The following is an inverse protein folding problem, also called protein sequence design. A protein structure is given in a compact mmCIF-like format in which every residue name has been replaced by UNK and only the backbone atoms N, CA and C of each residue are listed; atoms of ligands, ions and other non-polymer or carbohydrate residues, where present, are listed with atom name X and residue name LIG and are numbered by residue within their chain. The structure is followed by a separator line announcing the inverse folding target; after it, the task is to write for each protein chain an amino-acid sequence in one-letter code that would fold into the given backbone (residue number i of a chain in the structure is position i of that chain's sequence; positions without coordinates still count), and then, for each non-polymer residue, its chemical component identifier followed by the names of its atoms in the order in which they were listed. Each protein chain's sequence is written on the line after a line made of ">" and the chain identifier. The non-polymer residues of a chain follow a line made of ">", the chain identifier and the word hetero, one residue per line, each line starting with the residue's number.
data_IF_821010419658
#
_entry.id   IF_821010419658
#
_cell.length_a   1.000
_cell.length_b   1.000
_cell.length_c   1.000
_cell.angle_alpha   90.00
_cell.angle_beta   90.00
_cell.angle_gamma   90.00
#
_symmetry.space_group_name_H-M   'P 1'
#
loop_
_entity.id
_entity.type
_entity.pdbx_description
1 polymer ?
#
# COMPACT_ATOMS: atom_id res chain seq x y z
N UNK A 1 -34.79 -19.84 -6.56
CA UNK A 1 -33.44 -18.88 -6.19
C UNK A 1 -33.80 -19.64 -5.02
N UNK A 2 -32.78 -18.59 -3.74
CA UNK A 2 -32.53 -20.57 -2.13
C UNK A 2 -33.32 -19.41 -1.44
N UNK A 3 -34.00 -20.11 -0.48
CA UNK A 3 -34.76 -19.32 0.99
C UNK A 3 -33.72 -18.39 1.24
N UNK A 4 -32.48 -18.70 1.10
CA UNK A 4 -31.46 -17.78 2.29
C UNK A 4 -31.99 -16.34 1.13
N UNK A 5 -31.77 -16.43 -0.03
CA UNK A 5 -31.50 -15.10 -0.44
C UNK A 5 -32.95 -13.84 -0.48
N UNK A 6 -33.74 -15.05 -0.30
CA UNK A 6 -35.41 -14.36 -0.16
C UNK A 6 -35.31 -13.76 1.21
N UNK A 7 -34.80 -14.25 1.88
CA UNK A 7 -34.95 -13.72 3.31
C UNK A 7 -34.02 -12.54 3.48
N UNK A 8 -32.76 -12.64 2.73
CA UNK A 8 -31.38 -11.34 2.73
C UNK A 8 -32.65 -10.28 2.11
N UNK A 9 -33.11 -10.27 0.83
CA UNK A 9 -33.86 -9.12 0.55
C UNK A 9 -35.16 -8.96 1.30
N UNK A 10 -35.60 -9.77 2.00
CA UNK A 10 -37.10 -9.22 3.14
C UNK A 10 -36.43 -8.40 4.13
N UNK A 11 -35.39 -8.85 4.80
CA UNK A 11 -34.37 -8.29 5.82
C UNK A 11 -33.97 -6.43 5.34
N UNK A 12 -33.43 -7.10 4.21
CA UNK A 12 -33.17 -5.15 3.50
C UNK A 12 -34.50 -4.58 3.39
N UNK A 13 -35.53 -4.81 2.61
CA UNK A 13 -36.35 -4.31 2.58
C UNK A 13 -37.33 -3.44 3.86
N UNK A 14 -37.21 -4.23 4.93
CA UNK A 14 -37.77 -3.71 5.66
C UNK A 14 -36.65 -3.21 6.82
N UNK A 15 -35.53 -2.92 6.55
CA UNK A 15 -34.45 -1.71 7.06
C UNK A 15 -34.78 -0.49 6.05
N UNK A 16 -34.92 -0.37 5.00
CA UNK A 16 -35.06 0.23 4.18
C UNK A 16 -36.33 0.87 4.46
N UNK A 17 -37.18 0.40 4.71
CA UNK A 17 -39.12 0.93 4.91
C UNK A 17 -38.14 1.79 6.50
N UNK A 18 -37.59 1.33 7.41
CA UNK A 18 -37.99 1.65 8.80
C UNK A 18 -36.90 2.64 8.88
N UNK A 19 -35.62 2.60 8.00
CA UNK A 19 -34.86 3.97 7.85
C UNK A 19 -35.65 5.27 6.94
N UNK A 20 -36.73 5.00 5.96
CA UNK A 20 -37.52 6.01 5.19
C UNK A 20 -38.47 6.52 6.68
N UNK A 21 -39.17 5.39 7.46
CA UNK A 21 -40.07 6.26 8.13
C UNK A 21 -39.42 6.78 9.41
N UNK A 22 -37.80 6.82 9.33
CA UNK A 22 -37.24 7.75 10.57
C UNK A 22 -36.96 8.79 9.92
N UNK A 23 -36.31 8.71 8.25
CA UNK A 23 -36.01 10.09 8.00
C UNK A 23 -37.02 11.21 7.42
N UNK A 24 -38.08 10.27 7.00
CA UNK A 24 -38.95 10.70 5.94
C UNK A 24 -40.66 10.29 6.86
N UNK A 25 -40.79 10.63 7.50
CA UNK A 25 -42.31 10.55 8.21
C UNK A 25 -43.71 10.35 8.02
N UNK A 26 -43.61 11.35 6.73
CA UNK A 26 -44.95 12.07 6.48
C UNK A 26 -44.71 11.29 4.85
N UNK A 27 -44.00 10.67 4.23
CA UNK A 27 -43.90 9.96 3.15
C UNK A 27 -44.73 8.62 3.46
N UNK A 28 -45.82 8.20 2.19
CA UNK A 28 -46.55 7.10 2.44
C UNK A 28 -45.96 6.15 1.32
N UNK A 29 -46.01 4.69 1.14
CA UNK A 29 -45.55 4.09 0.57
C UNK A 29 -46.52 3.90 -0.84
N UNK A 30 -45.68 3.86 -2.05
CA UNK A 30 -46.04 4.23 -3.22
C UNK A 30 -46.66 5.59 -3.66
N UNK A 31 -45.95 6.51 -3.40
CA UNK A 31 -46.13 7.86 -3.68
C UNK A 31 -44.86 8.19 -4.39
N UNK A 32 -44.95 9.40 -5.17
CA UNK A 32 -43.49 9.44 -5.89
C UNK A 32 -42.72 9.76 -4.99
N UNK A 33 -43.21 10.67 -3.84
CA UNK A 33 -42.14 10.84 -2.66
C UNK A 33 -41.62 9.76 -1.95
N UNK A 34 -42.29 8.91 -1.76
CA UNK A 34 -41.67 7.46 -1.41
C UNK A 34 -40.47 7.01 -2.04
N UNK A 35 -40.75 6.87 -3.67
CA UNK A 35 -39.97 6.31 -4.45
C UNK A 35 -38.38 7.60 -4.45
N UNK A 36 -38.24 8.45 -3.99
CA UNK A 36 -37.43 9.64 -3.96
C UNK A 36 -36.22 9.18 -2.50
N UNK A 37 -37.95 8.82 -1.61
CA UNK A 37 -37.36 8.20 -0.06
C UNK A 37 -36.22 7.29 -0.36
N UNK A 38 -36.46 6.47 -1.22
CA UNK A 38 -36.17 5.05 -1.56
C UNK A 38 -34.85 5.36 -2.40
N UNK A 39 -34.43 5.87 -3.29
CA UNK A 39 -33.67 6.87 -3.99
C UNK A 39 -32.17 6.75 -2.91
N UNK A 40 -32.76 7.97 -2.05
CA UNK A 40 -32.05 8.69 -1.15
C UNK A 40 -31.39 7.49 0.05
N UNK A 41 -31.96 6.51 0.18
CA UNK A 41 -31.77 5.21 1.07
C UNK A 41 -30.85 4.40 0.35
N UNK A 42 -30.90 3.71 -0.95
CA UNK A 42 -29.98 3.62 -2.32
C UNK A 42 -28.89 4.30 -1.85
N UNK A 43 -28.92 5.35 -2.13
CA UNK A 43 -27.34 6.34 -2.10
C UNK A 43 -26.80 6.33 -0.70
N UNK A 44 -27.71 6.23 0.37
CA UNK A 44 -26.78 6.08 1.35
C UNK A 44 -25.82 5.14 1.68
N UNK A 45 -26.89 3.81 1.11
CA UNK A 45 -26.28 2.29 1.25
C UNK A 45 -25.34 2.06 0.41
N UNK A 46 -24.86 2.70 -1.01
CA UNK A 46 -23.90 2.80 -2.12
C UNK A 46 -22.68 3.79 -0.91
N UNK A 47 -22.98 4.95 -0.70
CA UNK A 47 -21.95 5.75 0.01
C UNK A 47 -21.17 4.99 0.97
N UNK A 48 -22.14 4.15 2.11
CA UNK A 48 -21.61 3.19 3.49
C UNK A 48 -20.66 2.10 2.86
N UNK A 49 -20.86 1.36 1.68
CA UNK A 49 -20.33 0.28 1.11
C UNK A 49 -18.93 1.42 0.42
N UNK A 50 -18.87 2.11 -0.38
CA UNK A 50 -17.52 3.10 -0.61
C UNK A 50 -17.10 3.32 0.19
N UNK A 51 -17.04 3.64 1.55
CA UNK A 51 -16.51 4.03 2.57
C UNK A 51 -15.87 2.67 3.28
N UNK A 52 -16.45 1.80 3.66
CA UNK A 52 -16.14 0.34 4.39
C UNK A 52 -15.22 -0.22 3.54
N UNK A 53 -15.35 -0.11 1.81
CA UNK A 53 -14.29 -0.13 1.26
C UNK A 53 -13.55 0.50 1.01
N UNK A 54 -13.49 1.76 1.09
CA UNK A 54 -12.00 2.88 1.15
C UNK A 54 -11.28 2.43 2.73
N UNK A 55 -12.19 2.23 3.37
CA UNK A 55 -11.35 1.87 4.84
C UNK A 55 -10.55 0.69 4.67
N UNK A 56 -11.42 0.00 4.44
CA UNK A 56 -10.81 -1.94 4.28
C UNK A 56 -9.60 -1.42 3.69
N UNK A 57 -9.39 -0.81 2.37
CA UNK A 57 -8.17 -0.51 1.66
C UNK A 57 -7.07 0.27 2.48
N UNK A 58 -7.48 1.15 3.09
CA UNK A 58 -6.56 2.03 3.89
C UNK A 58 -5.69 1.20 5.05
N UNK A 59 -6.83 0.41 5.69
CA UNK A 59 -6.29 -0.76 6.92
C UNK A 59 -5.24 -1.89 6.27
N UNK A 60 -5.50 -2.34 4.74
CA UNK A 60 -4.46 -3.05 3.81
C UNK A 60 -3.02 -2.49 3.92
N UNK A 61 -3.07 -0.83 3.66
CA UNK A 61 -2.03 -0.66 3.61
C UNK A 61 -1.37 -0.28 4.66
N UNK A 62 -1.64 -0.61 5.76
CA UNK A 62 -1.22 -0.73 7.25
C UNK A 62 -0.67 -2.34 7.67
N UNK A 63 -1.04 -3.05 6.70
CA UNK A 63 -0.81 -4.53 7.18
C UNK A 63 0.47 -5.35 6.25
N UNK A 64 1.42 -6.08 6.69
CA UNK A 64 2.59 -6.37 5.87
C UNK A 64 2.06 -7.71 5.65
N UNK A 65 1.55 -8.31 5.60
CA UNK A 65 1.30 -9.58 4.89
C UNK A 65 0.84 -9.51 3.40
N UNK A 66 -0.86 -8.10 4.02
CA UNK A 66 -1.53 -8.30 2.89
C UNK A 66 -0.18 -6.98 1.65
N UNK A 67 0.44 -6.21 2.56
CA UNK A 67 1.66 -5.64 1.13
C UNK A 67 2.26 -6.41 0.61
N UNK A 68 2.91 -7.63 1.15
CA UNK A 68 3.62 -8.49 0.84
C UNK A 68 2.85 -9.24 -0.44
N UNK A 69 1.37 -10.19 -0.10
CA UNK A 69 0.81 -10.65 -0.79
C UNK A 69 0.39 -9.80 -2.20
N UNK A 70 0.36 -8.52 -2.16
CA UNK A 70 -0.09 -7.56 -3.51
C UNK A 70 1.25 -7.46 -4.27
N UNK A 71 2.53 -7.06 -3.27
CA UNK A 71 3.31 -7.21 -4.35
C UNK A 71 4.01 -8.50 -4.63
N UNK A 72 3.78 -9.68 -4.62
CA UNK A 72 3.96 -10.96 -4.78
C UNK A 72 2.61 -11.11 -6.35
N UNK A 73 1.49 -10.93 -6.14
CA UNK A 73 0.74 -10.79 -6.92
C UNK A 73 1.38 -9.81 -8.07
N UNK A 74 1.56 -8.49 -7.92
CA UNK A 74 2.08 -7.74 -9.42
C UNK A 74 2.95 -8.11 -9.49
N UNK A 75 4.18 -9.06 -9.12
CA UNK A 75 5.24 -9.71 -9.79
C UNK A 75 5.28 -10.77 -10.47
N UNK A 76 4.16 -11.67 -10.22
CA UNK A 76 3.66 -13.45 -10.62
C UNK A 76 2.95 -12.74 -12.18
N UNK A 77 2.23 -11.43 -11.89
CA UNK A 77 1.87 -10.59 -13.52
C UNK A 77 2.25 -10.15 -14.13
N UNK A 78 3.64 -9.45 -13.64
CA UNK A 78 4.86 -9.34 -14.53
C UNK A 78 5.23 -10.36 -15.18
N UNK A 79 5.48 -11.68 -14.29
CA UNK A 79 6.08 -13.05 -14.67
C UNK A 79 5.37 -13.44 -15.85
N UNK A 80 3.81 -13.37 -16.06
CA UNK A 80 2.96 -13.72 -16.48
C UNK A 80 3.66 -13.02 -18.49
N UNK A 81 4.29 -11.60 -18.23
CA UNK A 81 4.40 -11.03 -19.65
C UNK A 81 5.77 -11.64 -20.18
N UNK A 82 6.68 -12.32 -19.40
CA UNK A 82 7.67 -13.20 -19.75
C UNK A 82 7.46 -14.27 -21.10
N UNK A 83 6.21 -14.96 -20.95
CA UNK A 83 5.92 -15.56 -21.59
C UNK A 83 5.06 -15.57 -23.47
N UNK A 84 4.24 -14.02 -22.95
CA UNK A 84 4.04 -13.80 -24.35
C UNK A 84 4.83 -13.05 -25.46
N UNK A 85 4.31 -12.84 -26.46
CA UNK A 85 4.76 -11.88 -28.08
C UNK A 85 4.56 -10.89 -27.76
N UNK A 86 5.97 -9.73 -26.93
CA UNK A 86 5.36 -8.17 -26.51
C UNK A 86 6.73 -7.44 -27.29
N UNK A 87 6.28 -6.18 -27.42
CA UNK A 87 7.15 -5.59 -28.47
C UNK A 87 8.02 -5.15 -27.29
N UNK A 88 9.15 -4.53 -27.91
CA UNK A 88 10.17 -4.17 -26.47
C UNK A 88 9.70 -3.27 -25.80
N UNK A 89 8.88 -2.06 -25.89
CA UNK A 89 8.49 -1.66 -24.53
C UNK A 89 7.70 -1.90 -23.82
N UNK A 90 7.15 -2.98 -23.58
CA UNK A 90 6.87 -3.37 -22.84
C UNK A 90 7.36 -4.63 -22.21
N UNK A 91 8.47 -4.64 -22.37
CA UNK A 91 9.54 -5.50 -21.77
C UNK A 91 10.47 -4.38 -20.49
N UNK A 92 10.52 -3.17 -21.18
CA UNK A 92 10.84 -1.92 -20.57
C UNK A 92 10.19 -1.34 -19.59
N UNK A 93 8.68 -1.34 -19.61
CA UNK A 93 7.82 -0.65 -18.86
C UNK A 93 7.48 -1.56 -17.63
N UNK A 94 7.22 -2.76 -18.20
CA UNK A 94 7.82 -4.19 -17.28
C UNK A 94 8.58 -4.44 -16.02
N UNK A 95 9.65 -4.31 -16.71
CA UNK A 95 11.16 -4.15 -16.20
C UNK A 95 11.38 -2.84 -15.11
N UNK A 96 11.20 -1.63 -15.22
CA UNK A 96 10.53 -0.54 -14.30
C UNK A 96 9.44 -0.81 -13.47
N UNK A 97 8.67 -1.14 -14.16
CA UNK A 97 7.24 -1.58 -12.59
C UNK A 97 7.91 -2.62 -11.53
N UNK A 98 8.47 -3.54 -11.82
CA UNK A 98 9.43 -4.46 -11.30
C UNK A 98 10.18 -3.54 -9.68
N UNK A 99 10.81 -2.73 -9.84
CA UNK A 99 11.30 -1.51 -8.80
C UNK A 99 10.31 -1.09 -8.44
N UNK A 100 9.04 -0.32 -8.92
CA UNK A 100 8.19 0.09 -8.58
C UNK A 100 7.30 -0.67 -7.74
N UNK A 101 6.92 -1.86 -7.44
CA UNK A 101 6.42 -3.09 -7.15
C UNK A 101 7.23 -2.51 -5.53
N UNK A 102 8.66 -3.58 -5.54
CA UNK A 102 9.64 -3.68 -4.08
C UNK A 102 9.36 -2.07 -3.99
N UNK A 103 9.20 -0.72 -4.65
CA UNK A 103 9.55 0.76 -3.55
C UNK A 103 8.21 0.67 -3.00
N UNK A 104 6.88 0.60 -3.15
CA UNK A 104 5.55 0.68 -2.96
C UNK A 104 5.81 -0.44 -2.04
N UNK A 105 6.59 -2.04 -1.93
CA UNK A 105 6.46 -2.78 -0.63
C UNK A 105 7.07 -2.29 0.23
N UNK A 106 8.42 -1.40 0.05
CA UNK A 106 9.17 -0.79 0.90
C UNK A 106 8.59 -0.14 1.90
N UNK A 107 7.77 1.16 1.13
CA UNK A 107 7.61 2.47 1.62
C UNK A 107 6.33 1.85 2.77
N UNK A 108 5.55 1.26 1.80
CA UNK A 108 4.25 0.87 2.86
C UNK A 108 4.78 0.12 4.30
N UNK A 109 5.52 -1.00 3.83
CA UNK A 109 6.21 -1.64 4.85
C UNK A 109 7.14 -0.98 6.10
N UNK A 110 7.75 0.41 5.59
CA UNK A 110 8.23 1.71 6.58
C UNK A 110 7.37 2.19 7.26
N UNK A 111 6.36 2.41 6.61
CA UNK A 111 5.23 3.43 7.17
C UNK A 111 4.44 2.44 8.16
N UNK A 112 4.51 1.26 8.18
CA UNK A 112 3.56 0.00 8.97
C UNK A 112 4.49 -0.22 10.48
N UNK A 113 5.90 -0.30 10.02
CA UNK A 113 6.30 -0.85 11.34
C UNK A 113 6.11 0.62 12.25
N UNK A 114 6.07 1.85 11.56
CA UNK A 114 5.94 2.83 12.66
C UNK A 114 4.24 2.56 13.68
N UNK A 115 3.53 1.81 13.02
CA UNK A 115 2.66 1.50 14.45
C UNK A 115 2.86 1.24 15.40
N UNK A 116 3.96 0.12 15.57
CA UNK A 116 4.91 -0.58 16.63
C UNK A 116 5.59 0.36 17.49
N UNK A 117 5.72 0.99 18.94
CA UNK A 117 6.07 1.69 19.48
C UNK A 117 7.42 1.67 19.44
N UNK A 118 7.96 0.39 19.87
CA UNK A 118 9.38 0.36 19.75
C UNK A 118 10.05 0.67 18.46
N UNK A 119 9.81 -0.02 17.34
CA UNK A 119 10.21 0.46 15.82
C UNK A 119 10.33 2.12 15.47
N UNK A 120 8.68 2.53 16.62
CA UNK A 120 8.63 4.33 16.42
C UNK A 120 9.50 5.22 17.16
N UNK A 121 9.87 4.60 18.07
CA UNK A 121 10.85 5.09 18.80
C UNK A 121 12.52 4.96 18.44
N UNK A 122 12.99 3.92 17.87
CA UNK A 122 13.87 3.74 17.22
C UNK A 122 14.12 4.87 15.90
N UNK A 123 13.21 4.97 15.15
CA UNK A 123 12.88 6.04 14.26
C UNK A 123 13.40 7.37 14.92
N UNK A 124 13.03 7.65 15.82
CA UNK A 124 13.09 8.76 16.46
C UNK A 124 14.46 9.58 16.77
N UNK A 125 15.19 8.23 17.84
CA UNK A 125 16.16 8.09 18.47
C UNK A 125 17.41 7.86 17.43
N UNK A 126 17.34 6.83 16.11
CA UNK A 126 18.46 6.81 15.72
C UNK A 126 18.31 7.34 14.10
N UNK A 127 17.49 7.46 13.74
CA UNK A 127 17.13 7.74 12.31
C UNK A 127 16.75 9.54 12.09
N UNK A 128 16.12 9.52 13.19
CA UNK A 128 15.29 11.22 13.00
C UNK A 128 15.96 12.28 13.34
N UNK A 129 17.42 12.02 13.84
CA UNK A 129 18.54 12.69 14.65
C UNK A 129 19.12 13.63 14.08
N UNK A 130 19.49 13.95 12.41
CA UNK A 130 19.55 15.02 11.67
C UNK A 130 18.84 16.09 11.63
N UNK A 131 19.33 17.75 11.22
CA UNK A 131 18.67 18.65 11.26
C UNK A 131 17.92 18.78 10.21
N UNK A 132 18.09 18.09 9.11
CA UNK A 132 17.33 18.20 7.68
C UNK A 132 16.42 16.94 8.14
N UNK A 133 16.26 15.96 8.60
CA UNK A 133 14.75 14.95 8.96
C UNK A 133 14.17 15.51 9.73
N UNK A 134 14.56 16.11 11.00
CA UNK A 134 14.00 17.01 12.02
C UNK A 134 12.60 18.32 11.06
N UNK A 135 13.58 19.09 10.23
CA UNK A 135 12.90 20.48 9.80
C UNK A 135 11.93 19.52 8.61
N UNK A 136 11.86 18.09 8.04
CA UNK A 136 11.03 17.59 7.38
C UNK A 136 9.61 17.11 7.94
N UNK A 137 9.89 16.66 9.50
CA UNK A 137 9.01 15.99 10.28
C UNK A 137 8.34 17.24 10.55
N UNK A 138 8.74 18.55 11.07
CA UNK A 138 7.88 19.20 11.75
C UNK A 138 7.41 19.59 10.43
N UNK A 139 7.57 19.54 8.90
CA UNK A 139 6.50 20.24 8.08
C UNK A 139 5.18 19.14 8.52
N UNK A 140 5.16 17.61 8.36
CA UNK A 140 4.50 16.78 8.26
C UNK A 140 4.04 16.70 9.30
N UNK A 141 4.38 17.37 10.68
CA UNK A 141 3.29 17.40 11.99
C UNK A 141 2.31 18.74 11.52
N UNK A 142 3.28 19.66 11.31
CA UNK A 142 2.07 20.87 10.77
C UNK A 142 0.74 20.47 9.63
N UNK A 143 1.42 19.60 8.86
CA UNK A 143 0.22 18.99 7.64
C UNK A 143 -0.89 18.08 8.38
N UNK A 144 -0.26 17.40 9.22
CA UNK A 144 -1.25 16.61 10.17
C UNK A 144 -2.08 16.89 10.87
N UNK A 145 -1.67 17.93 11.54
CA UNK A 145 -2.69 19.00 12.49
C UNK A 145 -3.52 19.50 11.61
N UNK A 146 -2.91 19.96 10.62
CA UNK A 146 -4.25 20.69 9.96
C UNK A 146 -5.18 19.66 9.16
N UNK A 147 -4.73 18.73 9.04
CA UNK A 147 -6.01 17.73 8.27
C UNK A 147 -6.60 17.59 9.34
N UNK A 148 -6.29 17.04 10.50
CA UNK A 148 -7.09 16.70 11.61
C UNK A 148 -8.07 17.67 12.06
N UNK A 149 -7.62 19.39 11.92
CA UNK A 149 -8.50 20.30 12.41
C UNK A 149 -9.79 20.63 11.08
N UNK A 150 -9.53 20.33 9.87
CA UNK A 150 -10.54 20.11 8.82
C UNK A 150 -11.54 19.24 8.96
N UNK A 151 -11.10 17.80 9.02
CA UNK A 151 -11.90 16.79 9.51
C UNK A 151 -11.92 16.31 10.50
N UNK A 152 -12.50 17.09 12.04
CA UNK A 152 -12.72 16.52 13.06
C UNK A 152 -13.11 14.94 13.10
N UNK A 153 -12.48 14.49 13.68
CA UNK A 153 -12.89 13.46 14.15
C UNK A 153 -14.08 13.12 15.62
N UNK A 154 -14.59 12.30 16.29
CA UNK A 154 -15.17 12.82 17.33
C UNK A 154 -14.28 12.76 18.31
N UNK A 155 -13.08 12.82 18.49
CA UNK A 155 -12.34 13.31 19.51
C UNK A 155 -10.82 13.82 18.82
N UNK A 156 -10.17 14.47 19.25
CA UNK A 156 -8.79 15.12 18.95
C UNK A 156 -8.10 13.97 19.21
N UNK A 157 -7.18 13.62 18.00
CA UNK A 157 -6.12 12.69 18.09
C UNK A 157 -4.90 13.55 19.19
N UNK A 158 -4.36 12.12 19.84
CA UNK A 158 -3.52 12.43 21.52
C UNK A 158 -2.36 13.16 20.41
N UNK A 159 -1.47 13.31 21.20
CA UNK A 159 0.08 13.74 20.58
C UNK A 159 0.97 12.35 20.22
N UNK A 160 0.41 11.21 20.87
CA UNK A 160 1.06 10.19 20.11
C UNK A 160 0.78 10.02 18.69
N UNK A 161 -0.23 9.53 18.09
CA UNK A 161 -1.03 9.80 17.24
C UNK A 161 -0.31 10.91 16.02
N UNK A 162 -1.01 11.99 16.63
CA UNK A 162 -0.06 13.20 15.75
C UNK A 162 1.15 12.62 15.15
N UNK A 163 1.95 12.25 16.39
CA UNK A 163 3.78 11.69 16.02
C UNK A 163 3.75 10.45 15.30
N UNK A 164 2.86 9.46 15.38
CA UNK A 164 3.06 8.42 14.01
C UNK A 164 2.93 8.97 12.91
N UNK A 165 1.59 9.34 12.91
CA UNK A 165 0.93 9.82 11.31
C UNK A 165 1.84 11.04 10.63
N UNK A 166 2.84 11.63 11.60
CA UNK A 166 3.86 12.67 11.26
C UNK A 166 5.00 12.28 10.49
N UNK A 167 5.34 11.12 11.39
CA UNK A 167 6.28 10.12 11.09
C UNK A 167 5.96 9.28 9.47
N UNK A 168 5.02 8.55 9.73
CA UNK A 168 4.21 8.17 8.61
C UNK A 168 4.01 8.54 7.33
N UNK A 169 3.82 10.13 7.17
CA UNK A 169 3.38 10.94 6.44
C UNK A 169 5.07 11.34 5.78
N UNK A 170 6.21 11.34 6.36
CA UNK A 170 7.86 11.82 6.70
C UNK A 170 7.63 11.02 5.19
N UNK A 171 8.13 9.19 6.03
CA UNK A 171 8.07 7.78 5.48
C UNK A 171 7.24 7.75 3.80
N UNK A 172 6.08 7.60 3.66
CA UNK A 172 5.61 8.09 2.45
C UNK A 172 6.26 9.18 1.35
N UNK A 173 6.60 9.77 1.79
CA UNK A 173 7.37 10.80 0.74
C UNK A 173 8.77 10.28 0.26
N UNK A 174 9.13 8.97 0.71
CA UNK A 174 10.80 8.62 0.54
C UNK A 174 10.41 7.58 -0.68
N UNK A 175 11.59 7.48 -1.40
CA UNK A 175 12.05 6.93 -2.58
C UNK A 175 12.76 5.76 -2.24
N UNK A 176 12.72 4.34 -1.63
CA UNK A 176 13.89 3.30 -1.41
C UNK A 176 14.40 2.51 -2.57
N UNK A 177 14.22 2.83 -3.88
CA UNK A 177 15.03 2.60 -4.93
C UNK A 177 16.43 3.55 -4.88
N UNK A 178 16.69 4.42 -3.67
CA UNK A 178 18.13 4.86 -3.83
C UNK A 178 18.47 3.93 -2.91
N UNK A 179 19.26 2.27 -2.64
CA UNK A 179 19.64 1.63 -1.94
C UNK A 179 20.46 2.09 -0.62
N UNK A 180 21.36 3.22 -0.77
CA UNK A 180 21.89 4.28 1.12
C UNK A 180 20.86 4.38 1.69
N UNK A 181 19.87 5.33 1.00
CA UNK A 181 18.51 5.71 1.62
C UNK A 181 18.09 4.28 2.54
N UNK A 182 17.54 3.27 1.65
CA UNK A 182 17.17 2.16 2.32
C UNK A 182 17.55 1.47 3.51
N UNK A 183 19.55 1.41 3.02
CA UNK A 183 19.89 0.42 4.59
C UNK A 183 19.91 1.55 5.64
N UNK A 184 20.05 3.03 4.89
CA UNK A 184 19.97 3.72 6.46
C UNK A 184 18.70 3.76 6.99
N UNK A 185 17.86 4.08 6.57
CA UNK A 185 16.27 3.70 7.38
C UNK A 185 16.29 2.87 8.23
N UNK A 186 16.02 1.24 7.47
CA UNK A 186 16.41 0.06 7.74
C UNK A 186 17.35 -0.34 9.27
N UNK A 187 18.09 0.01 9.01
CA UNK A 187 19.50 -0.25 9.46
C UNK A 187 19.49 0.78 11.02
N UNK A 188 18.15 1.76 11.10
CA UNK A 188 17.92 2.67 11.91
C UNK A 188 16.82 2.25 12.58
N UNK A 189 16.13 1.44 11.88
CA UNK A 189 14.33 1.53 12.67
C UNK A 189 14.41 0.02 13.23
N UNK A 190 15.29 -0.84 12.24
CA UNK A 190 15.02 -2.26 12.90
C UNK A 190 15.37 -2.75 14.07
N UNK A 191 15.12 -4.05 14.68
CA UNK A 191 15.84 -4.27 15.90
C UNK A 191 16.88 -5.16 15.95
N UNK A 192 16.68 -6.19 14.70
CA UNK A 192 17.05 -7.59 14.39
C UNK A 192 18.07 -7.03 13.15
N UNK A 193 19.18 -7.83 13.69
CA UNK A 193 20.17 -8.03 12.65
C UNK A 193 19.43 -8.25 11.04
N UNK A 194 20.09 -7.68 9.75
CA UNK A 194 19.52 -8.31 8.72
C UNK A 194 20.13 -8.75 7.47
N UNK A 195 20.15 -9.60 6.85
CA UNK A 195 20.98 -9.95 5.70
C UNK A 195 19.83 -9.91 4.44
N UNK A 196 20.02 -8.85 3.50
CA UNK A 196 19.41 -8.68 2.58
C UNK A 196 19.89 -8.83 1.58
N UNK A 197 19.37 -9.33 0.03
CA UNK A 197 20.39 -9.63 -1.13
C UNK A 197 20.84 -8.35 -2.16
N UNK A 198 21.33 -7.58 -1.68
CA UNK A 198 21.44 -6.13 -2.39
C UNK A 198 21.79 -6.29 -3.72
N UNK A 199 23.08 -7.21 -3.67
CA UNK A 199 24.29 -6.88 -4.69
C UNK A 199 23.01 -6.90 -6.36
N UNK A 200 21.89 -8.05 -6.29
CA UNK A 200 21.37 -7.64 -7.95
C UNK A 200 20.78 -6.76 -7.97
N UNK A 201 20.03 -5.83 -6.94
CA UNK A 201 18.95 -4.70 -6.75
C UNK A 201 20.19 -3.48 -7.66
N UNK A 202 21.22 -3.39 -7.38
CA UNK A 202 22.34 -1.98 -7.82
C UNK A 202 21.78 -2.56 -9.44
N UNK A 203 22.35 -3.63 -9.86
CA UNK A 203 22.46 -2.84 -11.71
C UNK A 203 20.46 -2.85 -12.09
N UNK A 204 19.71 -3.83 -11.14
CA UNK A 204 18.60 -2.93 -11.42
C UNK A 204 17.96 -1.59 -11.41
N UNK A 205 18.35 -1.23 -10.73
CA UNK A 205 17.84 0.06 -9.81
C UNK A 205 18.41 1.13 -11.01
N UNK A 206 19.85 0.69 -11.37
CA UNK A 206 20.75 1.35 -12.13
C UNK A 206 19.72 1.69 -14.08
N UNK A 207 19.55 0.12 -14.07
CA UNK A 207 19.01 -0.05 -15.50
C UNK A 207 17.58 0.69 -15.51
N UNK A 208 17.10 0.79 -14.15
CA UNK A 208 15.27 1.14 -14.15
C UNK A 208 16.03 3.12 -14.21
N UNK A 209 16.54 3.21 -13.59
CA UNK A 209 16.95 4.73 -14.07
C UNK A 209 16.95 5.38 -15.41
N UNK A 210 18.02 4.26 -16.26
CA UNK A 210 17.83 4.94 -17.74
C UNK A 210 17.02 4.75 -18.31
N UNK A 211 15.79 3.72 -17.87
CA UNK A 211 15.14 3.39 -18.97
C UNK A 211 14.03 4.04 -18.69
N UNK A 212 13.73 4.98 -17.70
CA UNK A 212 13.06 6.07 -17.35
C UNK A 212 13.13 7.62 -17.36
N UNK A 213 14.66 8.28 -17.22
CA UNK A 213 15.01 9.45 -16.71
C UNK A 213 16.15 9.61 -17.98
N UNK A 214 16.53 7.94 -19.15
CA UNK A 214 17.11 8.70 -20.19
C UNK A 214 16.34 7.73 -21.37
N UNK A 215 15.07 7.56 -21.05
CA UNK A 215 14.37 7.19 -22.29
C UNK A 215 15.26 5.53 -22.65
N UNK A 216 15.41 5.03 -21.87
CA UNK A 216 16.21 3.85 -22.66
C UNK A 216 17.51 4.06 -23.05
N UNK A 217 18.50 4.63 -23.10
CA UNK A 217 19.84 4.95 -23.17
C UNK A 217 20.61 5.06 -22.23
N UNK A 218 22.14 4.39 -22.06
CA UNK A 218 23.00 4.24 -20.50
C UNK A 218 23.33 5.89 -20.35
N UNK A 219 24.00 5.23 -19.40
CA UNK A 219 24.81 6.82 -19.01
C UNK A 219 25.99 7.24 -20.09
N UNK A 220 26.54 6.14 -20.83
CA UNK A 220 27.69 5.92 -21.47
C UNK A 220 26.81 6.19 -23.45
N UNK A 221 25.27 6.62 -23.51
CA UNK A 221 25.06 6.53 -24.72
C UNK A 221 24.68 5.34 -25.69
N UNK A 222 24.91 4.52 -24.51
CA UNK A 222 24.29 3.03 -25.39
C UNK A 222 22.66 2.69 -25.29
N UNK A 223 22.53 1.94 -26.31
CA UNK A 223 20.27 1.38 -26.22
C UNK A 223 21.22 0.24 -25.01
N UNK A 224 19.68 0.79 -24.06
CA UNK A 224 19.25 -0.70 -23.28
C UNK A 224 18.53 -1.28 -23.69
N UNK A 225 18.67 -2.71 -23.85
CA UNK A 225 18.09 -3.77 -24.45
C UNK A 225 17.01 -4.49 -23.27
N UNK A 226 16.06 -4.49 -22.99
CA UNK A 226 15.26 -5.35 -22.11
C UNK A 226 14.67 -6.39 -22.84
N UNK A 227 14.57 -7.38 -22.93
CA UNK A 227 14.36 -8.83 -23.27
C UNK A 227 13.53 -9.53 -22.32
N UNK A 228 13.17 -10.83 -22.57
CA UNK A 228 12.80 -11.89 -21.85
C UNK A 228 13.27 -12.08 -20.59
N UNK A 229 14.80 -12.40 -20.86
CA UNK A 229 15.79 -12.91 -19.65
C UNK A 229 15.81 -11.70 -18.89
N UNK A 230 16.39 -10.93 -18.84
CA UNK A 230 16.74 -9.61 -18.40
C UNK A 230 14.96 -9.08 -17.72
N UNK A 231 13.41 -9.23 -17.95
CA UNK A 231 12.52 -9.22 -17.25
C UNK A 231 12.54 -10.11 -15.93
N UNK A 232 12.97 -11.53 -16.43
CA UNK A 232 12.86 -12.44 -15.46
C UNK A 232 13.87 -12.80 -14.67
N UNK A 233 15.59 -12.07 -14.70
CA UNK A 233 16.17 -12.06 -13.61
C UNK A 233 15.78 -11.29 -13.06
N UNK A 234 14.99 -9.69 -13.42
CA UNK A 234 14.60 -8.95 -12.44
C UNK A 234 13.75 -9.14 -11.44
N UNK A 235 12.74 -9.71 -11.93
CA UNK A 235 11.10 -10.03 -10.99
C UNK A 235 11.29 -10.87 -9.82
N UNK A 236 12.69 -12.19 -10.72
CA UNK A 236 13.48 -13.23 -9.57
C UNK A 236 14.22 -12.80 -8.45
N UNK A 237 15.01 -11.84 -8.98
CA UNK A 237 15.66 -10.97 -8.19
C UNK A 237 14.99 -10.09 -6.89
N UNK A 238 14.33 -9.10 -7.51
CA UNK A 238 13.30 -8.35 -6.74
C UNK A 238 12.08 -9.20 -5.71
N UNK A 239 12.16 -10.62 -6.08
CA UNK A 239 10.97 -11.42 -5.28
C UNK A 239 11.75 -11.83 -4.71
N UNK A 240 12.97 -12.23 -4.36
CA UNK A 240 13.87 -13.10 -3.63
C UNK A 240 14.39 -12.05 -2.44
N UNK A 241 14.67 -10.17 -2.78
CA UNK A 241 14.51 -9.38 -2.38
C UNK A 241 13.59 -8.67 -1.27
N UNK A 242 12.30 -9.02 -1.71
CA UNK A 242 10.98 -8.88 -0.84
C UNK A 242 10.58 -9.63 -0.15
N UNK A 243 10.90 -10.96 -0.64
CA UNK A 243 10.55 -12.56 0.53
C UNK A 243 11.80 -12.07 1.90
N UNK A 244 12.72 -11.98 1.45
CA UNK A 244 13.99 -11.57 2.87
C UNK A 244 13.48 -10.60 3.82
N UNK A 245 13.56 -9.19 3.10
CA UNK A 245 12.34 -8.29 3.66
C UNK A 245 11.62 -8.78 4.37
N UNK A 246 10.20 -9.26 4.24
CA UNK A 246 9.01 -9.35 4.43
C UNK A 246 8.91 -10.26 5.90
N UNK A 247 10.13 -11.50 5.74
CA UNK A 247 10.78 -12.03 7.05
C UNK A 247 11.54 -11.09 7.84
N UNK A 248 11.97 -10.93 7.64
CA UNK A 248 12.65 -10.02 8.97
C UNK A 248 11.41 -8.97 9.38
N UNK A 249 10.67 -7.97 8.82
CA UNK A 249 9.40 -7.48 9.20
C UNK A 249 8.51 -8.62 9.93
N UNK A 250 8.18 -9.81 9.81
CA UNK A 250 7.55 -10.35 10.08
C UNK A 250 8.39 -10.79 11.72
N UNK A 251 9.40 -11.13 11.56
CA UNK A 251 10.34 -11.22 12.87
C UNK A 251 10.12 -10.35 13.55
N UNK A 252 10.42 -9.16 13.16
CA UNK A 252 10.39 -7.70 14.20
C UNK A 252 9.28 -7.11 14.72
N UNK A 253 8.12 -7.94 13.90
CA UNK A 253 6.43 -7.66 14.83
C UNK A 253 6.08 -8.90 15.54
N UNK A 254 6.90 -9.63 15.85
CA UNK A 254 6.01 -11.26 16.40
C UNK A 254 5.25 -12.35 15.47
N UNK A 255 5.37 -11.51 14.06
CA UNK A 255 4.23 -12.21 12.93
C UNK A 255 4.51 -13.97 12.62
N UNK A 256 6.26 -13.66 13.02
CA UNK A 256 6.70 -15.35 12.75
C UNK A 256 7.74 -15.54 11.63
N UNK A 257 7.82 -16.48 11.21
CA UNK A 257 9.47 -16.62 10.21
C UNK A 257 8.56 -17.57 9.04
N UNK A 258 7.53 -17.42 8.77
CA UNK A 258 6.98 -18.01 7.39
C UNK A 258 6.38 -16.90 7.04
N UNK A 259 6.30 -16.99 5.59
CA UNK A 259 5.83 -16.37 4.43
C UNK A 259 4.05 -16.35 4.14
N UNK A 260 3.55 -15.39 4.37
CA UNK A 260 1.91 -15.54 3.67
C UNK A 260 2.22 -16.24 2.11
N UNK A 261 0.96 -17.11 2.76
CA UNK A 261 0.82 -18.17 0.75
C UNK A 261 0.24 -17.56 0.08
N UNK A 262 0.49 -17.06 -1.39
CA UNK A 262 0.10 -16.42 -1.92
C UNK A 262 -0.39 -17.32 -2.95
N UNK A 263 -1.90 -17.49 -3.29
CA UNK A 263 -2.90 -17.80 -3.92
C UNK A 263 -2.91 -16.59 -5.41
N UNK A 264 -2.85 -17.34 -6.80
CA UNK A 264 -3.11 -16.74 -7.99
C UNK A 264 -4.57 -16.25 -7.98
N UNK A 265 -4.60 -14.92 -8.33
CA UNK A 265 -5.98 -14.10 -8.18
C UNK A 265 -6.99 -14.94 -8.94
N UNK A 266 -7.28 -16.42 -9.42
CA UNK A 266 -7.84 -16.80 -10.23
C UNK A 266 -7.98 -18.22 -9.07
N UNK A 267 -7.95 -18.32 -8.19
CA UNK A 267 -8.16 -19.47 -6.86
C UNK A 267 -9.31 -19.01 -6.08
N UNK A 268 -10.46 -19.40 -6.71
CA UNK A 268 -11.62 -19.58 -5.71
C UNK A 268 -12.29 -20.70 -5.24
#
# INVERSE_FOLDING_TARGET
>A
MGSMKELMYEIQEEKGKAWIAENYPDVEEGTPEWDIAAEDYSSMLDYLVEQAEWQWFQDSLNDLDDRYIHAVRELDELKALVNSAQAGIVFRMAYAHTVTVMEAFLMYSARTLLNDAAHMERFYTNFATNQKVKRALSKCHKAVLAHSQRYPDKSPPDHTVLHRRAAQLYVSQKTFHNLKNLQNYFSSVLELPYEWPFAPLKDIVETRQDLVHRNGVSKYDEQVHIGRWQLEHAVRDIRAFIDAVALTLRRETGAGDTLPVVHPRNSF
#
